data_IF_742417941965
#
_entry.id   IF_742417941965
#
_cell.length_a   1.000
_cell.length_b   1.000
_cell.length_c   1.000
_cell.angle_alpha   90.00
_cell.angle_beta   90.00
_cell.angle_gamma   90.00
#
_symmetry.space_group_name_H-M   'P 1'
#
loop_
_entity.id
_entity.type
_entity.pdbx_description
1 polymer ?
#
# COMPACT_ATOMS: atom_id res chain seq x y z
N UNK A 1 -42.95 14.30 15.60
CA UNK A 1 -41.68 14.40 14.88
C UNK A 1 -41.06 15.56 15.58
N UNK A 2 -39.69 15.12 15.90
CA UNK A 2 -39.43 15.23 17.04
C UNK A 2 -38.22 16.98 15.69
N UNK A 3 -38.13 17.87 15.82
CA UNK A 3 -37.01 18.80 14.78
C UNK A 3 -36.12 18.59 14.78
N UNK A 4 -35.63 18.29 13.08
CA UNK A 4 -34.14 18.43 12.37
C UNK A 4 -33.70 19.18 13.24
N UNK A 5 -32.88 19.73 14.48
CA UNK A 5 -31.53 20.23 14.29
C UNK A 5 -30.53 20.62 13.18
N UNK A 6 -31.07 21.45 12.60
CA UNK A 6 -30.52 21.94 10.96
C UNK A 6 -29.07 22.64 11.81
N UNK A 7 -28.19 21.69 10.97
CA UNK A 7 -26.29 21.36 11.35
C UNK A 7 -25.79 23.23 11.19
N UNK A 8 -26.71 24.11 11.69
CA UNK A 8 -26.34 25.29 11.48
C UNK A 8 -24.92 25.79 12.90
N UNK A 9 -24.01 25.46 11.68
CA UNK A 9 -22.95 26.12 12.06
C UNK A 9 -21.87 25.83 13.70
N UNK A 10 -21.16 24.44 13.33
CA UNK A 10 -20.50 23.94 14.25
C UNK A 10 -19.12 24.93 13.46
N UNK A 11 -18.50 26.00 14.08
CA UNK A 11 -17.72 26.46 13.68
C UNK A 11 -16.21 26.05 13.58
N UNK A 12 -15.78 26.35 12.54
CA UNK A 12 -14.21 25.63 12.14
C UNK A 12 -13.40 26.50 11.87
N UNK A 13 -13.25 27.76 11.97
CA UNK A 13 -12.32 28.58 11.68
C UNK A 13 -11.52 29.47 12.51
N UNK A 14 -11.78 28.77 13.83
CA UNK A 14 -10.79 28.81 15.18
C UNK A 14 -9.87 27.95 15.24
N UNK A 15 -10.03 27.16 14.19
CA UNK A 15 -8.99 25.40 14.59
C UNK A 15 -7.95 25.55 13.80
N UNK A 16 -7.04 25.18 13.99
CA UNK A 16 -5.82 25.28 13.21
C UNK A 16 -5.43 23.97 13.02
N UNK A 17 -5.59 24.11 11.36
CA UNK A 17 -5.90 22.55 11.22
C UNK A 17 -4.73 21.55 10.90
N UNK A 18 -3.24 22.52 11.31
CA UNK A 18 -2.23 21.95 11.53
C UNK A 18 -2.08 20.95 12.23
N UNK A 19 -2.58 21.44 13.82
CA UNK A 19 -2.57 20.49 14.99
C UNK A 19 -2.96 19.75 14.78
N UNK A 20 -2.61 18.39 14.87
CA UNK A 20 -3.39 17.58 14.82
C UNK A 20 -4.42 17.19 16.09
N UNK A 21 -4.01 17.25 17.10
CA UNK A 21 -4.75 17.42 18.63
C UNK A 21 -6.56 18.15 18.25
N UNK A 22 -6.01 19.38 17.79
CA UNK A 22 -7.04 20.02 17.87
C UNK A 22 -7.97 19.69 17.01
N UNK A 23 -7.58 19.23 15.31
CA UNK A 23 -8.38 18.51 14.40
C UNK A 23 -9.35 17.40 15.21
N UNK A 24 -8.77 16.49 16.23
CA UNK A 24 -9.41 15.35 16.77
C UNK A 24 -10.03 16.17 18.06
N UNK A 25 -9.81 16.84 18.58
CA UNK A 25 -10.75 17.03 19.46
C UNK A 25 -11.80 17.67 19.54
N UNK A 26 -11.62 18.45 18.13
CA UNK A 26 -13.23 18.61 17.49
C UNK A 26 -14.05 17.82 16.69
N UNK A 27 -13.40 17.06 15.66
CA UNK A 27 -14.05 15.71 15.32
C UNK A 27 -14.88 15.03 16.61
N UNK A 28 -14.16 14.77 17.38
CA UNK A 28 -14.97 14.24 18.77
C UNK A 28 -15.99 15.05 19.07
N UNK A 29 -16.06 15.83 19.24
CA UNK A 29 -17.02 16.96 19.84
C UNK A 29 -18.19 17.00 19.11
N UNK A 30 -17.72 17.27 17.57
CA UNK A 30 -18.91 17.04 16.31
C UNK A 30 -19.80 16.05 16.66
N UNK A 31 -19.19 14.66 16.30
CA UNK A 31 -19.26 13.16 16.30
C UNK A 31 -20.06 12.98 17.77
N UNK A 32 -19.59 13.45 18.03
CA UNK A 32 -20.70 13.30 19.81
C UNK A 32 -21.93 14.10 19.62
N UNK A 33 -21.85 15.16 19.19
CA UNK A 33 -23.18 16.24 19.03
C UNK A 33 -23.92 15.29 18.22
N UNK A 34 -23.29 14.51 17.45
CA UNK A 34 -24.72 13.89 16.00
C UNK A 34 -24.67 12.28 16.57
N UNK A 35 -23.87 11.47 17.93
CA UNK A 35 -24.44 10.43 18.60
C UNK A 35 -23.94 9.34 17.81
N UNK A 36 -22.62 9.74 16.94
CA UNK A 36 -21.97 9.06 15.92
C UNK A 36 -20.63 8.22 16.80
N UNK A 37 -20.24 9.07 17.89
CA UNK A 37 -19.38 8.28 18.85
C UNK A 37 -19.43 7.26 19.55
N UNK A 38 -18.94 6.13 19.10
CA UNK A 38 -18.86 4.77 20.01
C UNK A 38 -17.09 4.70 19.83
N UNK A 39 -17.00 4.78 21.25
CA UNK A 39 -15.28 4.88 21.09
C UNK A 39 -14.69 3.22 20.50
N UNK A 40 -14.95 2.02 20.98
CA UNK A 40 -14.96 0.93 19.89
C UNK A 40 -14.63 1.07 19.03
N UNK A 41 -15.97 1.63 18.15
CA UNK A 41 -15.82 2.06 16.50
C UNK A 41 -15.34 2.80 16.07
N UNK A 42 -15.17 3.93 16.83
CA UNK A 42 -14.57 5.17 16.08
C UNK A 42 -12.59 4.50 16.63
N UNK A 43 -12.10 3.51 17.31
CA UNK A 43 -10.90 2.95 17.38
C UNK A 43 -10.57 2.05 15.78
N UNK A 44 -11.70 1.12 16.02
CA UNK A 44 -11.33 0.48 14.46
C UNK A 44 -11.54 0.98 13.73
N UNK A 45 -12.50 2.26 12.92
CA UNK A 45 -12.56 2.95 11.88
C UNK A 45 -11.15 3.79 11.97
N UNK A 46 -10.62 4.58 13.29
CA UNK A 46 -9.30 4.90 12.53
C UNK A 46 -8.03 4.00 12.28
N UNK A 47 -8.46 3.18 12.93
CA UNK A 47 -7.07 1.76 12.25
C UNK A 47 -7.37 1.68 11.04
N UNK A 48 -8.61 1.64 10.77
CA UNK A 48 -8.75 1.44 8.81
C UNK A 48 -8.04 2.03 8.12
N UNK A 49 -8.49 3.71 8.74
CA UNK A 49 -8.12 4.89 8.24
C UNK A 49 -6.43 5.00 7.90
N UNK A 50 -5.83 4.66 9.05
CA UNK A 50 -4.51 5.04 9.01
C UNK A 50 -3.93 3.55 7.63
N UNK A 51 -4.56 2.78 7.49
CA UNK A 51 -4.09 1.50 6.54
C UNK A 51 -4.20 2.42 5.17
N UNK A 52 -5.70 2.78 4.96
CA UNK A 52 -5.94 3.35 3.95
C UNK A 52 -5.12 4.19 3.44
N UNK A 53 -4.80 5.63 4.21
CA UNK A 53 -4.04 6.43 4.47
C UNK A 53 -2.30 6.14 3.97
N UNK A 54 -1.68 4.80 4.12
CA UNK A 54 -0.58 4.25 3.89
C UNK A 54 -0.63 3.72 2.70
N UNK A 55 -1.93 2.82 2.02
CA UNK A 55 -1.65 2.43 1.01
C UNK A 55 -1.87 3.71 -0.49
N UNK A 56 -2.84 4.69 0.08
CA UNK A 56 -2.83 5.72 -1.11
C UNK A 56 -1.09 6.68 -0.99
N UNK A 57 -0.64 6.33 0.53
CA UNK A 57 0.82 6.88 0.06
C UNK A 57 1.62 6.21 -0.66
N UNK A 58 1.60 4.96 -0.32
CA UNK A 58 2.54 4.01 -1.22
C UNK A 58 2.16 3.60 -3.00
N UNK A 59 0.95 3.96 -3.13
CA UNK A 59 0.68 3.88 -4.31
C UNK A 59 0.44 5.06 -5.07
N UNK A 60 1.31 6.11 -4.29
CA UNK A 60 1.83 7.64 -4.99
C UNK A 60 3.16 7.30 -5.49
N UNK A 61 4.18 6.19 -4.84
CA UNK A 61 5.26 6.04 -5.04
C UNK A 61 6.17 6.83 -3.95
N UNK A 62 5.39 7.62 -2.75
CA UNK A 62 6.23 8.10 -1.84
C UNK A 62 7.08 7.17 -0.88
N UNK A 63 8.25 7.30 -0.46
CA UNK A 63 9.14 6.65 -0.05
C UNK A 63 8.85 7.34 1.57
N UNK A 64 8.73 8.55 1.76
CA UNK A 64 8.17 9.26 3.10
C UNK A 64 7.28 9.98 3.00
N UNK A 65 6.55 10.83 3.68
CA UNK A 65 5.68 11.58 3.96
C UNK A 65 6.00 12.35 5.07
N UNK A 66 5.32 13.76 4.89
CA UNK A 66 5.41 14.62 5.66
C UNK A 66 4.38 14.16 7.29
N UNK A 67 4.36 14.26 8.03
CA UNK A 67 3.82 13.92 9.85
C UNK A 67 2.02 14.16 9.54
N UNK A 68 2.60 15.44 9.60
CA UNK A 68 1.22 16.42 9.53
C UNK A 68 0.02 16.27 8.72
N UNK A 69 0.45 16.02 7.03
CA UNK A 69 0.19 15.68 5.83
C UNK A 69 -0.25 14.67 6.13
N UNK A 70 0.39 13.25 6.31
CA UNK A 70 -0.15 11.70 7.30
C UNK A 70 -1.14 12.14 7.81
N UNK A 71 -1.17 12.74 8.67
CA UNK A 71 -2.85 13.05 9.75
C UNK A 71 -3.43 13.30 9.22
N UNK A 72 -3.23 14.28 8.43
CA UNK A 72 -4.58 15.37 7.88
C UNK A 72 -5.23 14.45 6.88
N UNK A 73 -4.44 13.73 6.30
CA UNK A 73 -5.42 12.60 5.47
C UNK A 73 -5.56 11.38 6.00
N UNK A 74 -5.18 10.90 7.34
CA UNK A 74 -5.75 10.13 7.67
C UNK A 74 -7.22 10.57 8.34
N UNK A 75 -7.14 11.80 9.06
CA UNK A 75 -8.34 12.68 9.77
C UNK A 75 -9.58 12.75 8.71
N UNK A 76 -9.10 13.29 7.57
CA UNK A 76 -10.10 13.27 6.82
C UNK A 76 -11.17 12.03 5.86
N UNK A 77 -9.67 11.13 5.82
CA UNK A 77 -10.64 9.28 5.68
C UNK A 77 -11.17 9.02 6.58
N UNK A 78 -11.32 9.34 8.07
CA UNK A 78 -11.56 9.14 9.04
C UNK A 78 -13.09 9.47 9.12
N UNK A 79 -13.53 11.14 9.16
CA UNK A 79 -14.76 11.57 8.67
C UNK A 79 -15.11 10.91 7.78
N UNK A 80 -15.22 10.39 6.51
CA UNK A 80 -16.17 10.17 5.18
C UNK A 80 -16.60 8.37 5.96
N UNK A 81 -15.48 7.73 6.77
CA UNK A 81 -15.82 6.41 7.19
C UNK A 81 -16.74 6.32 8.47
N UNK A 82 -16.39 7.45 9.50
CA UNK A 82 -17.41 7.90 10.18
C UNK A 82 -18.92 8.01 9.67
N UNK A 83 -19.20 8.80 8.52
CA UNK A 83 -20.12 9.49 8.28
C UNK A 83 -21.08 8.35 7.67
N UNK A 84 -20.52 7.99 6.56
CA UNK A 84 -21.00 6.54 6.15
C UNK A 84 -21.23 5.47 7.07
N UNK A 85 -20.84 5.38 7.58
CA UNK A 85 -21.22 4.23 8.75
C UNK A 85 -22.44 4.71 9.58
N UNK A 86 -22.70 5.97 9.75
CA UNK A 86 -23.33 6.89 10.08
C UNK A 86 -24.92 6.82 9.53
N UNK A 87 -24.45 6.22 7.94
CA UNK A 87 -25.76 6.52 7.31
C UNK A 87 -26.03 7.76 6.69
N UNK A 88 -25.15 8.60 7.25
CA UNK A 88 -25.53 10.10 6.58
C UNK A 88 -25.63 10.68 5.01
N UNK A 89 -25.82 9.74 4.08
CA UNK A 89 -25.86 9.81 3.32
C UNK A 89 -26.80 10.89 2.29
N UNK A 90 -25.51 11.82 1.77
CA UNK A 90 -26.43 13.36 1.40
C UNK A 90 -26.82 14.54 1.79
N UNK A 91 -26.25 14.46 3.58
CA UNK A 91 -26.67 14.81 4.61
C UNK A 91 -25.42 15.09 5.16
N UNK A 92 -24.23 14.46 4.64
CA UNK A 92 -22.70 14.24 5.30
C UNK A 92 -22.19 15.98 4.96
N UNK A 93 -22.14 16.44 6.17
CA UNK A 93 -21.22 17.33 6.86
C UNK A 93 -19.67 17.19 5.71
N UNK A 94 -19.80 18.22 5.28
CA UNK A 94 -18.21 18.73 4.52
C UNK A 94 -17.26 18.39 5.23
N UNK A 95 -15.96 17.44 4.88
CA UNK A 95 -14.87 18.09 5.43
C UNK A 95 -13.83 19.30 5.41
N UNK A 96 -13.67 20.08 6.75
CA UNK A 96 -13.70 22.00 6.72
C UNK A 96 -12.32 21.50 6.34
N UNK A 97 -11.20 20.89 6.09
CA UNK A 97 -10.16 21.39 5.70
C UNK A 97 -9.48 20.26 4.37
N UNK A 98 -9.30 21.21 3.29
CA UNK A 98 -8.31 20.40 2.06
C UNK A 98 -6.75 19.94 2.93
N UNK A 99 -6.73 18.73 2.48
CA UNK A 99 -5.20 18.50 2.94
C UNK A 99 -4.27 18.77 1.48
N UNK A 100 -4.60 18.33 0.58
CA UNK A 100 -4.49 18.95 -0.95
C UNK A 100 -4.01 20.32 -0.90
N UNK A 101 -2.48 20.89 -1.14
CA UNK A 101 -1.65 22.12 -1.49
C UNK A 101 -1.93 23.21 -0.15
N UNK A 102 -2.30 22.78 1.15
CA UNK A 102 -2.26 23.52 1.79
C UNK A 102 -1.26 22.88 3.25
N UNK A 103 -0.46 21.49 3.04
CA UNK A 103 0.68 21.32 3.63
C UNK A 103 1.46 20.41 2.40
N UNK A 104 2.53 21.09 2.57
CA UNK A 104 3.54 19.98 1.38
C UNK A 104 3.79 18.50 2.07
N UNK A 105 3.24 17.79 1.04
CA UNK A 105 3.91 16.22 1.83
C UNK A 105 5.07 15.66 1.51
N UNK A 106 6.01 16.49 0.84
CA UNK A 106 7.15 16.08 0.80
C UNK A 106 8.18 16.64 1.85
N UNK A 107 7.55 18.08 2.51
CA UNK A 107 8.52 18.71 3.17
C UNK A 107 8.66 17.62 4.92
N UNK A 108 9.24 17.23 4.48
CA UNK A 108 9.80 16.39 5.95
C UNK A 108 10.62 16.64 6.87
N UNK A 109 11.50 18.25 6.62
CA UNK A 109 12.30 18.75 6.93
C UNK A 109 11.71 19.45 8.29
N UNK A 110 10.26 20.47 8.17
CA UNK A 110 9.63 20.79 9.19
C UNK A 110 9.29 20.15 10.04
N UNK A 111 8.48 19.23 9.88
CA UNK A 111 7.50 18.55 11.26
C UNK A 111 7.75 16.64 10.77
N UNK A 112 9.05 16.43 10.10
CA UNK A 112 10.05 15.10 10.28
C UNK A 112 8.43 14.26 9.20
N UNK A 113 9.14 13.08 8.86
CA UNK A 113 8.70 11.95 8.23
C UNK A 113 7.49 11.21 9.38
N UNK A 114 6.37 10.54 8.27
CA UNK A 114 5.37 10.17 9.17
C UNK A 114 5.93 8.80 9.82
N UNK A 115 5.68 8.51 11.33
CA UNK A 115 6.56 7.66 11.94
C UNK A 115 5.96 6.16 11.67
N UNK A 116 3.87 6.55 11.49
CA UNK A 116 3.16 5.28 11.53
C UNK A 116 3.76 4.65 9.65
N UNK A 117 3.87 5.50 8.76
CA UNK A 117 3.78 5.00 7.13
C UNK A 117 5.37 4.32 7.30
N UNK A 118 6.34 5.38 8.37
CA UNK A 118 7.90 4.35 7.81
C UNK A 118 7.65 2.64 9.01
N UNK A 119 6.49 2.90 9.64
CA UNK A 119 6.61 1.27 10.42
C UNK A 119 5.62 0.51 9.43
N UNK A 120 4.55 1.16 9.13
CA UNK A 120 3.61 0.90 7.88
C UNK A 120 4.69 -0.35 7.08
N UNK A 121 5.08 0.82 6.02
CA UNK A 121 6.09 0.02 5.37
C UNK A 121 6.93 -1.03 5.43
N UNK A 122 7.53 -0.92 7.08
CA UNK A 122 8.57 -2.21 7.35
C UNK A 122 7.42 -3.59 7.42
N UNK A 123 6.91 -3.57 7.97
CA UNK A 123 5.67 -4.69 8.52
C UNK A 123 4.99 -5.08 6.78
N UNK A 124 4.65 -3.84 6.25
CA UNK A 124 3.57 -4.63 4.76
C UNK A 124 4.19 -5.69 3.62
N UNK A 125 3.38 -5.77 2.99
CA UNK A 125 3.87 -6.98 2.14
C UNK A 125 4.45 -6.20 0.73
N UNK A 126 3.84 -5.04 0.60
CA UNK A 126 4.74 -3.99 -0.31
C UNK A 126 5.78 -4.01 0.21
N UNK A 127 5.78 -3.23 1.31
CA UNK A 127 7.85 -3.14 2.10
C UNK A 127 8.84 -4.04 1.81
N UNK A 128 8.32 -4.99 2.12
CA UNK A 128 9.06 -6.37 2.12
C UNK A 128 9.27 -6.61 0.72
N UNK A 129 8.59 -6.40 -0.41
CA UNK A 129 8.81 -6.84 -1.34
C UNK A 129 9.68 -5.57 -2.37
N UNK A 130 9.99 -4.41 -2.09
CA UNK A 130 10.79 -3.32 -2.16
C UNK A 130 12.19 -3.58 -1.29
N UNK A 131 11.99 -4.30 -0.31
CA UNK A 131 13.13 -4.60 0.26
C UNK A 131 13.87 -5.73 0.15
N UNK A 132 13.37 -6.68 -0.32
CA UNK A 132 13.34 -8.26 -1.21
C UNK A 132 14.18 -7.34 -2.84
N UNK A 133 13.56 -6.66 -3.29
CA UNK A 133 14.13 -6.39 -4.59
C UNK A 133 15.23 -5.09 -4.34
N UNK A 134 15.31 -4.29 -3.68
CA UNK A 134 16.65 -3.32 -2.75
C UNK A 134 17.79 -4.67 -2.23
N UNK A 135 17.77 -5.36 -1.84
CA UNK A 135 18.31 -6.03 -1.33
C UNK A 135 18.72 -7.43 -2.43
N UNK A 136 18.36 -7.43 -3.56
CA UNK A 136 18.54 -8.25 -4.56
C UNK A 136 18.30 -9.83 -3.83
N UNK A 137 17.36 -10.04 -2.86
CA UNK A 137 17.42 -11.24 -2.12
C UNK A 137 16.97 -12.34 -3.09
N UNK A 138 17.75 -13.99 -3.25
CA UNK A 138 16.75 -14.65 -4.39
C UNK A 138 15.77 -15.68 -3.23
N UNK A 139 14.87 -15.81 -3.81
CA UNK A 139 13.63 -16.63 -3.27
C UNK A 139 13.64 -18.11 -4.08
N UNK A 140 12.87 -19.01 -3.65
CA UNK A 140 11.83 -19.74 -4.18
C UNK A 140 10.85 -19.59 -4.15
N UNK A 141 10.21 -20.31 -5.33
CA UNK A 141 8.89 -20.11 -6.09
C UNK A 141 7.60 -19.94 -4.59
N UNK A 142 8.00 -20.76 -3.31
CA UNK A 142 6.66 -20.26 -2.56
C UNK A 142 7.05 -18.73 -1.85
N UNK A 143 7.82 -18.63 -1.39
CA UNK A 143 7.63 -17.15 -1.32
C UNK A 143 7.71 -16.19 -2.59
N UNK A 144 7.97 -16.67 -3.38
CA UNK A 144 7.68 -15.85 -4.94
C UNK A 144 6.21 -15.84 -4.93
N UNK A 145 5.25 -16.56 -4.97
CA UNK A 145 4.31 -16.72 -4.64
C UNK A 145 3.22 -16.15 -3.98
N UNK A 146 2.94 -16.42 -2.92
CA UNK A 146 3.24 -15.33 -1.89
C UNK A 146 2.94 -13.82 -2.01
N UNK A 147 4.04 -13.65 -2.99
CA UNK A 147 3.84 -12.39 -2.82
C UNK A 147 3.70 -11.48 -3.67
N UNK A 148 2.84 -12.06 -5.18
CA UNK A 148 2.90 -12.24 -6.40
C UNK A 148 1.83 -10.48 -6.71
N UNK A 149 0.48 -10.86 -5.70
CA UNK A 149 -0.15 -9.87 -5.98
C UNK A 149 0.21 -8.32 -5.43
N UNK A 150 0.98 -8.39 -4.51
CA UNK A 150 1.67 -7.27 -3.78
C UNK A 150 2.76 -6.78 -4.67
N UNK A 151 3.20 -7.00 -5.77
CA UNK A 151 4.15 -6.74 -6.38
C UNK A 151 3.75 -5.53 -7.68
N UNK A 152 4.40 -4.34 -7.33
CA UNK A 152 4.28 -3.37 -7.93
C UNK A 152 4.30 -4.15 -9.65
N UNK A 153 3.13 -2.56 -10.57
CA UNK A 153 3.14 -3.46 -12.21
C UNK A 153 4.25 -3.52 -12.90
N UNK A 154 4.81 -2.33 -12.42
CA UNK A 154 6.24 -2.81 -13.04
C UNK A 154 8.01 -3.48 -13.09
N UNK A 155 7.03 -4.60 -12.05
CA UNK A 155 8.31 -5.46 -11.73
C UNK A 155 8.53 -6.87 -12.10
N UNK A 156 9.75 -7.14 -12.57
CA UNK A 156 9.91 -7.97 -13.13
C UNK A 156 10.93 -9.33 -12.19
N UNK A 157 10.59 -10.70 -12.92
CA UNK A 157 10.90 -11.63 -12.26
C UNK A 157 11.98 -12.28 -13.14
N UNK A 158 13.52 -12.15 -11.97
CA UNK A 158 14.47 -13.20 -12.84
C UNK A 158 15.27 -14.09 -12.50
N UNK A 159 14.76 -15.08 -13.76
CA UNK A 159 14.76 -16.50 -13.10
C UNK A 159 16.21 -16.48 -13.46
N UNK A 160 16.75 -17.76 -12.27
CA UNK A 160 18.32 -18.07 -11.93
C UNK A 160 18.22 -19.62 -11.88
N UNK A 161 18.78 -19.78 -13.30
CA UNK A 161 18.71 -21.51 -13.30
C UNK A 161 20.04 -22.04 -12.30
N UNK A 162 19.74 -23.29 -11.56
CA UNK A 162 21.13 -24.00 -11.15
C UNK A 162 22.79 -23.26 -10.91
N UNK A 163 22.72 -22.27 -9.81
CA UNK A 163 23.85 -22.17 -9.45
C UNK A 163 24.95 -21.80 -10.02
N UNK A 164 25.27 -20.58 -10.37
CA UNK A 164 26.79 -20.25 -10.66
C UNK A 164 26.98 -20.59 -12.43
N UNK A 165 26.29 -21.50 -12.95
CA UNK A 165 26.90 -22.32 -14.53
C UNK A 165 26.42 -20.94 -15.66
N UNK A 166 27.42 -20.56 -16.13
CA UNK A 166 27.35 -18.77 -16.75
C UNK A 166 26.57 -19.30 -17.82
N UNK A 167 26.17 -20.73 -18.07
CA UNK A 167 25.61 -21.29 -19.57
C UNK A 167 24.00 -20.71 -19.97
N UNK A 168 23.86 -20.20 -18.48
CA UNK A 168 21.91 -20.02 -18.83
C UNK A 168 21.90 -18.05 -18.60
N UNK A 169 21.56 -17.86 -19.64
CA UNK A 169 21.55 -15.96 -19.33
C UNK A 169 20.48 -15.96 -18.24
N UNK A 170 20.57 -14.62 -17.29
CA UNK A 170 19.34 -14.21 -16.63
C UNK A 170 17.94 -14.19 -17.52
N UNK A 171 17.11 -14.64 -17.06
CA UNK A 171 15.69 -14.86 -18.22
C UNK A 171 14.76 -13.69 -17.33
N UNK A 172 13.75 -12.73 -18.05
CA UNK A 172 13.42 -11.68 -17.26
C UNK A 172 11.82 -12.01 -17.51
N UNK A 173 10.88 -11.88 -16.91
CA UNK A 173 9.20 -11.98 -17.36
C UNK A 173 8.85 -10.62 -16.52
N UNK A 174 8.10 -10.43 -17.19
CA UNK A 174 7.05 -9.04 -16.71
C UNK A 174 5.88 -9.24 -16.54
N UNK A 175 5.84 -8.65 -15.05
CA UNK A 175 4.12 -9.27 -14.61
C UNK A 175 3.74 -10.59 -14.16
N UNK A 176 4.59 -10.74 -13.32
CA UNK A 176 4.20 -12.24 -12.83
C UNK A 176 2.63 -12.42 -12.72
N UNK A 177 2.32 -13.28 -14.11
CA UNK A 177 1.24 -14.26 -14.05
C UNK A 177 1.78 -15.83 -14.24
N UNK A 178 1.45 -16.07 -12.50
CA UNK A 178 1.89 -17.39 -12.62
C UNK A 178 1.72 -18.26 -13.92
N UNK A 179 1.04 -18.58 -14.49
CA UNK A 179 0.74 -18.93 -15.86
C UNK A 179 1.80 -19.12 -17.12
N UNK A 180 2.11 -17.91 -17.18
CA UNK A 180 2.88 -17.45 -17.85
C UNK A 180 4.20 -17.73 -17.74
N UNK A 181 4.53 -17.44 -16.12
CA UNK A 181 6.19 -18.06 -15.59
C UNK A 181 6.29 -19.71 -15.88
N UNK A 182 4.87 -20.69 -15.64
CA UNK A 182 5.17 -21.95 -15.62
C UNK A 182 5.25 -22.04 -17.58
N UNK A 183 4.59 -21.50 -18.20
CA UNK A 183 4.77 -21.79 -20.06
C UNK A 183 6.45 -21.25 -20.15
N UNK A 184 6.94 -20.13 -19.62
CA UNK A 184 7.96 -19.65 -19.69
C UNK A 184 9.31 -20.91 -19.20
N UNK A 185 8.94 -20.86 -18.10
CA UNK A 185 10.26 -21.64 -17.26
C UNK A 185 10.16 -23.06 -18.50
N UNK A 186 8.90 -23.85 -18.56
CA UNK A 186 9.23 -25.25 -19.51
C UNK A 186 9.43 -25.19 -20.61
N UNK A 187 9.66 -23.92 -21.45
CA UNK A 187 10.29 -23.56 -22.42
C UNK A 187 11.74 -23.08 -22.58
N UNK A 188 12.39 -22.51 -21.32
CA UNK A 188 13.20 -22.49 -21.32
C UNK A 188 14.01 -23.67 -21.16
N UNK A 189 13.54 -24.70 -20.39
CA UNK A 189 14.24 -25.98 -19.98
C UNK A 189 13.97 -27.05 -21.11
N UNK A 190 13.51 -26.82 -22.01
CA UNK A 190 12.95 -27.48 -23.23
C UNK A 190 14.04 -27.25 -24.42
N UNK A 191 14.01 -25.19 -24.17
CA UNK A 191 15.41 -25.51 -25.31
C UNK A 191 16.81 -25.21 -24.66
N UNK A 192 16.67 -25.26 -23.53
CA UNK A 192 18.28 -25.65 -22.73
C UNK A 192 18.83 -26.91 -22.68
N UNK A 193 17.77 -28.11 -22.46
CA UNK A 193 18.11 -29.33 -22.00
C UNK A 193 17.24 -30.27 -22.81
N UNK A 194 16.44 -30.00 -24.18
CA UNK A 194 15.25 -31.01 -24.86
C UNK A 194 15.46 -32.48 -24.58
N UNK A 195 16.62 -33.19 -24.01
CA UNK A 195 16.98 -34.78 -23.94
C UNK A 195 16.33 -34.58 -22.42
N UNK A 196 16.28 -33.46 -21.36
CA UNK A 196 15.98 -34.08 -19.87
C UNK A 196 14.37 -33.22 -20.03
N UNK A 197 14.32 -32.38 -20.65
CA UNK A 197 13.10 -31.80 -20.58
C UNK A 197 12.45 -32.46 -20.35
N UNK A 198 11.93 -33.03 -21.52
CA UNK A 198 10.91 -34.40 -21.51
C UNK A 198 10.30 -34.89 -20.12
N UNK A 199 11.49 -34.96 -19.42
CA UNK A 199 11.38 -35.76 -17.97
C UNK A 199 11.08 -34.85 -16.85
N UNK A 200 10.18 -33.69 -17.23
CA UNK A 200 10.55 -32.70 -16.09
C UNK A 200 9.24 -31.96 -16.23
N UNK A 201 8.39 -32.15 -15.34
CA UNK A 201 6.77 -31.47 -15.47
C UNK A 201 7.22 -29.73 -14.44
N UNK A 202 6.58 -28.53 -15.17
CA UNK A 202 6.57 -27.33 -14.22
C UNK A 202 6.54 -27.45 -12.99
N UNK A 203 5.97 -28.67 -12.29
CA UNK A 203 5.74 -28.46 -10.74
C UNK A 203 7.18 -28.82 -10.55
N UNK A 204 7.70 -29.64 -11.30
CA UNK A 204 8.81 -30.01 -10.61
C UNK A 204 9.96 -29.41 -10.63
N UNK A 205 10.04 -28.38 -11.87
CA UNK A 205 10.95 -27.35 -12.25
C UNK A 205 10.73 -26.44 -10.97
N UNK A 206 9.65 -25.60 -11.02
CA UNK A 206 9.28 -24.38 -10.61
C UNK A 206 9.65 -24.40 -9.10
N UNK A 207 10.02 -25.79 -8.26
CA UNK A 207 10.47 -25.24 -6.70
C UNK A 207 12.06 -25.15 -6.83
N UNK A 208 12.58 -25.83 -7.74
CA UNK A 208 13.97 -25.83 -8.21
C UNK A 208 14.69 -24.53 -8.66
N UNK A 209 13.97 -23.95 -9.60
CA UNK A 209 14.32 -22.50 -9.67
C UNK A 209 14.62 -21.23 -9.02
N UNK A 210 15.28 -20.43 -8.95
CA UNK A 210 15.28 -19.58 -7.95
C UNK A 210 14.90 -18.34 -8.42
N UNK A 211 15.09 -17.17 -8.00
CA UNK A 211 13.91 -15.56 -8.04
C UNK A 211 14.31 -14.68 -7.39
N UNK A 212 14.50 -13.83 -8.73
CA UNK A 212 15.02 -12.34 -7.99
C UNK A 212 14.36 -11.19 -8.77
N UNK A 213 13.68 -10.96 -7.66
CA UNK A 213 12.59 -9.70 -7.79
C UNK A 213 13.34 -8.72 -8.36
N UNK A 214 12.83 -7.44 -9.52
CA UNK A 214 13.87 -6.55 -9.88
C UNK A 214 12.86 -5.50 -10.48
N UNK A 215 13.51 -4.65 -10.60
CA UNK A 215 12.61 -3.17 -10.85
C UNK A 215 12.97 -3.40 -11.91
N UNK A 216 11.03 -3.55 -13.26
CA UNK A 216 11.76 -2.99 -14.82
C UNK A 216 12.08 -1.91 -15.03
N UNK A 217 13.05 -1.86 -16.04
CA UNK A 217 13.13 -0.54 -16.86
C UNK A 217 12.39 -0.11 -17.65
N UNK A 218 12.20 1.23 -17.24
CA UNK A 218 11.22 2.52 -17.29
C UNK A 218 11.74 2.52 -19.06
N UNK A 219 12.11 1.58 -19.75
CA UNK A 219 12.22 1.62 -21.23
C UNK A 219 11.21 1.42 -22.08
N UNK A 220 10.70 2.28 -22.75
CA UNK A 220 10.50 2.67 -23.88
C UNK A 220 8.70 2.95 -23.95
#
# INVERSE_FOLDING_TARGET
>A
MSPINTLSNFDHSSIDFRNVNARRAHMKAFFLHLGLWIEEKVKEIRNYSQEQACVIVYGTGQRQVNQVYFELMVDQIFWFNVVNNGNLFGQDPDWPWTYEGVIDKTDVATSGPSVFYKEWQRRSLPGKIEHIMATGQVLDFDKLSFHVDYMPKDTHIECIFGGGSTRFPAHRIRALDEKQLRSYILGVVDGAFPLCAKAYAADEILPLTRYKIIRGDSGN
#
